data_IF_340157730546
#
_entry.id   IF_340157730546
#
_cell.length_a   1.000
_cell.length_b   1.000
_cell.length_c   1.000
_cell.angle_alpha   90.00
_cell.angle_beta   90.00
_cell.angle_gamma   90.00
#
_symmetry.space_group_name_H-M   'P 1'
#
loop_
_entity.id
_entity.type
_entity.pdbx_description
1 polymer ?
#
# COMPACT_ATOMS: atom_id res chain seq x y z
N UNK A 1 9.59 -5.52 -19.52
CA UNK A 1 8.81 -4.95 -18.61
C UNK A 1 7.84 -5.35 -18.89
N UNK A 2 7.49 -5.45 -20.41
CA UNK A 2 5.95 -5.90 -20.45
C UNK A 2 5.49 -7.32 -20.42
N UNK A 3 6.35 -8.42 -20.51
CA UNK A 3 6.85 -9.78 -19.94
C UNK A 3 6.23 -10.00 -18.37
N UNK A 4 7.29 -9.26 -17.92
CA UNK A 4 7.08 -9.17 -16.14
C UNK A 4 5.24 -8.51 -16.02
N UNK A 5 4.64 -7.51 -16.46
CA UNK A 5 3.54 -7.42 -16.03
C UNK A 5 2.67 -8.03 -16.78
N UNK A 6 2.40 -8.72 -17.79
CA UNK A 6 1.75 -9.80 -18.67
C UNK A 6 1.64 -11.06 -17.52
N UNK A 7 2.99 -11.37 -16.86
CA UNK A 7 2.67 -12.41 -15.81
C UNK A 7 2.28 -12.06 -14.59
N UNK A 8 2.42 -10.78 -14.23
CA UNK A 8 1.73 -10.31 -12.90
C UNK A 8 0.40 -10.45 -13.22
N UNK A 9 -0.76 -9.83 -14.29
CA UNK A 9 -1.78 -9.59 -14.55
C UNK A 9 -2.61 -11.17 -14.57
N UNK A 10 -1.97 -11.78 -15.40
CA UNK A 10 -2.74 -13.84 -15.62
C UNK A 10 -2.51 -13.93 -14.11
N UNK A 11 -1.39 -14.41 -13.32
CA UNK A 11 -0.89 -15.01 -11.85
C UNK A 11 -3.00 -14.22 -11.29
N UNK A 12 -3.03 -13.25 -11.24
CA UNK A 12 -3.84 -12.30 -10.35
C UNK A 12 -5.35 -13.12 -11.15
N UNK A 13 -5.16 -12.83 -12.53
CA UNK A 13 -6.63 -13.74 -13.15
C UNK A 13 -6.92 -14.75 -13.30
N UNK A 14 -5.93 -15.68 -12.84
CA UNK A 14 -5.85 -17.04 -12.81
C UNK A 14 -5.83 -17.36 -10.94
N UNK A 15 -5.95 -16.49 -9.96
CA UNK A 15 -5.85 -17.05 -8.98
C UNK A 15 -4.68 -17.14 -8.47
N UNK A 16 -3.34 -17.64 -8.94
CA UNK A 16 -2.04 -18.21 -8.52
C UNK A 16 -1.32 -17.32 -7.91
N UNK A 17 0.01 -17.91 -7.68
CA UNK A 17 1.33 -17.01 -6.78
C UNK A 17 2.25 -17.15 -8.06
N UNK A 18 3.34 -16.05 -7.77
CA UNK A 18 4.40 -16.03 -8.66
C UNK A 18 5.36 -15.43 -7.84
N UNK A 19 6.68 -15.77 -8.53
CA UNK A 19 7.78 -15.40 -7.77
C UNK A 19 8.42 -14.95 -8.81
N UNK A 20 8.95 -13.80 -8.31
CA UNK A 20 9.88 -12.91 -9.82
C UNK A 20 11.72 -13.00 -9.49
N UNK A 21 12.25 -13.49 -9.93
CA UNK A 21 13.39 -13.07 -9.98
C UNK A 21 13.88 -11.68 -11.08
N UNK A 22 14.28 -10.53 -10.49
CA UNK A 22 14.43 -9.58 -11.90
C UNK A 22 15.93 -8.72 -11.34
N UNK A 23 16.68 -8.75 -11.91
CA UNK A 23 17.70 -7.56 -11.67
C UNK A 23 17.21 -5.97 -11.48
N UNK A 24 18.11 -5.29 -10.84
CA UNK A 24 17.96 -3.71 -10.82
C UNK A 24 17.80 -2.78 -11.22
N UNK A 25 17.30 -2.23 -11.77
CA UNK A 25 16.99 -0.78 -12.69
C UNK A 25 15.70 -1.54 -13.57
N UNK A 26 15.10 -2.91 -13.86
CA UNK A 26 13.90 -2.80 -14.64
C UNK A 26 12.88 -2.64 -14.51
N UNK A 27 12.31 -1.86 -13.86
CA UNK A 27 11.37 -0.91 -13.55
C UNK A 27 9.91 -2.02 -12.85
N UNK A 28 10.91 -2.98 -12.08
CA UNK A 28 9.81 -3.88 -11.23
C UNK A 28 8.71 -3.55 -10.74
N UNK A 29 8.56 -1.91 -10.14
CA UNK A 29 7.73 -1.42 -9.04
C UNK A 29 6.55 -1.18 -10.00
N UNK A 30 6.71 -0.48 -11.05
CA UNK A 30 5.92 -0.38 -11.96
C UNK A 30 4.81 -1.28 -13.27
N UNK A 31 5.81 -2.51 -13.17
CA UNK A 31 5.54 -3.58 -13.82
C UNK A 31 4.88 -4.44 -13.14
N UNK A 32 4.61 -4.39 -11.70
CA UNK A 32 4.20 -4.93 -10.61
C UNK A 32 2.78 -4.21 -10.29
N UNK A 33 2.88 -2.92 -10.05
CA UNK A 33 1.87 -1.71 -9.66
C UNK A 33 0.74 -1.92 -10.89
N UNK A 34 1.35 -1.27 -11.68
CA UNK A 34 0.18 -1.32 -12.89
C UNK A 34 -0.52 -2.52 -13.53
N UNK A 35 0.04 -3.90 -13.44
CA UNK A 35 -1.05 -4.56 -13.67
C UNK A 35 -1.73 -5.41 -12.43
N UNK A 36 -1.41 -4.83 -11.42
CA UNK A 36 -2.05 -5.19 -10.55
C UNK A 36 -3.38 -4.25 -10.09
N UNK A 37 -3.03 -3.05 -10.19
CA UNK A 37 -4.05 -2.12 -10.17
C UNK A 37 -4.96 -2.17 -11.43
N UNK A 38 -4.26 -3.05 -12.22
CA UNK A 38 -5.42 -2.84 -13.49
C UNK A 38 -6.29 -3.95 -13.44
N UNK A 39 -5.83 -5.05 -12.66
CA UNK A 39 -7.01 -6.53 -12.59
C UNK A 39 -7.95 -5.90 -11.26
N UNK A 40 -7.34 -5.11 -10.43
CA UNK A 40 -8.60 -4.80 -9.23
C UNK A 40 -9.31 -4.07 -9.94
N UNK A 41 -9.03 -3.24 -11.22
CA UNK A 41 -9.81 -2.15 -11.56
C UNK A 41 -10.77 -2.84 -12.46
N UNK A 42 -10.86 -4.22 -12.73
CA UNK A 42 -11.49 -5.45 -13.53
C UNK A 42 -12.03 -6.50 -13.25
N UNK A 43 -12.28 -6.12 -11.19
CA UNK A 43 -12.72 -6.58 -9.96
C UNK A 43 -12.32 -7.97 -10.17
N UNK A 44 -11.13 -8.31 -10.33
CA UNK A 44 -10.38 -9.74 -10.33
C UNK A 44 -9.63 -9.74 -8.57
N UNK A 45 -9.90 -8.64 -8.03
CA UNK A 45 -9.66 -8.55 -6.76
C UNK A 45 -10.25 -6.99 -6.09
N UNK A 46 -10.29 -7.04 -4.55
CA UNK A 46 -10.70 -6.40 -3.90
C UNK A 46 -9.79 -4.69 -3.31
N UNK A 47 -8.58 -5.20 -2.86
CA UNK A 47 -7.77 -4.77 -2.34
C UNK A 47 -6.40 -5.08 -2.36
N UNK A 48 -5.36 -4.10 -2.54
CA UNK A 48 -3.88 -4.24 -2.88
C UNK A 48 -2.96 -3.80 -1.68
N UNK A 49 -2.10 -4.83 -1.15
CA UNK A 49 -1.64 -4.41 -0.02
C UNK A 49 0.27 -4.88 -0.74
N UNK A 50 1.23 -4.16 -1.09
CA UNK A 50 2.21 -3.52 -1.21
C UNK A 50 2.81 -3.24 -0.08
N UNK A 51 3.84 -4.78 0.15
CA UNK A 51 4.50 -4.82 1.45
C UNK A 51 6.19 -4.66 1.18
N UNK A 52 6.48 -3.81 2.12
CA UNK A 52 8.00 -3.26 1.44
C UNK A 52 8.69 -3.78 2.95
N UNK A 53 10.27 -4.24 2.82
CA UNK A 53 11.09 -4.09 4.01
C UNK A 53 11.72 -2.79 4.39
N UNK A 54 11.76 -2.05 3.34
CA UNK A 54 12.74 -0.77 3.29
C UNK A 54 12.23 0.22 2.79
N UNK A 55 12.17 1.17 3.93
CA UNK A 55 11.73 3.23 3.81
C UNK A 55 12.16 3.51 1.73
N UNK A 56 13.01 3.06 1.36
CA UNK A 56 13.38 3.44 0.20
C UNK A 56 12.26 2.80 -0.82
N UNK A 57 12.14 1.33 -0.72
CA UNK A 57 10.99 0.46 -1.41
C UNK A 57 9.65 1.18 -1.63
N UNK A 58 9.95 1.80 -0.33
CA UNK A 58 8.03 2.25 0.28
C UNK A 58 8.25 3.39 -1.33
N UNK A 59 9.03 4.73 -0.95
CA UNK A 59 8.82 5.90 -1.89
C UNK A 59 8.82 5.28 -3.62
N UNK A 60 9.50 4.40 -3.98
CA UNK A 60 9.27 4.24 -5.31
C UNK A 60 8.53 3.15 -5.18
N UNK A 61 7.58 3.06 -4.67
CA UNK A 61 5.89 2.56 -4.80
C UNK A 61 4.80 3.67 -4.73
N UNK A 62 5.30 4.69 -3.83
CA UNK A 62 4.72 6.20 -3.64
C UNK A 62 4.78 6.67 -5.18
N UNK A 63 5.50 6.59 -5.52
CA UNK A 63 5.79 7.19 -6.65
C UNK A 63 5.47 6.87 -8.13
N UNK A 64 5.06 5.52 -8.32
CA UNK A 64 4.46 4.62 -8.76
C UNK A 64 3.13 4.81 -8.66
N UNK A 65 2.82 5.08 -7.77
CA UNK A 65 0.90 5.37 -7.49
C UNK A 65 1.05 6.53 -8.04
N UNK A 66 2.20 7.78 -7.51
CA UNK A 66 1.79 9.17 -8.70
C UNK A 66 1.56 8.93 -9.19
N UNK A 67 2.62 8.38 -10.50
CA UNK A 67 2.50 8.73 -11.58
C UNK A 67 1.35 8.13 -12.78
N UNK A 68 0.91 7.02 -11.85
CA UNK A 68 -0.60 6.43 -12.23
C UNK A 68 -2.05 7.40 -11.95
N UNK A 69 -1.65 8.28 -10.81
CA UNK A 69 -2.69 9.00 -10.51
C UNK A 69 -2.69 10.28 -11.78
N UNK A 70 -1.51 10.66 -11.68
CA UNK A 70 -1.53 11.80 -12.93
C UNK A 70 -2.13 11.42 -14.52
N UNK A 71 -1.93 9.62 -14.37
CA UNK A 71 -3.03 8.78 -15.86
C UNK A 71 -4.28 8.28 -15.73
N UNK A 72 -5.10 9.48 -14.27
CA UNK A 72 -6.22 9.29 -14.56
C UNK A 72 -6.97 7.73 -13.60
N UNK A 73 -5.50 7.49 -12.67
CA UNK A 73 -5.83 6.58 -11.45
C UNK A 73 -7.14 6.98 -10.62
N UNK A 74 -8.27 6.46 -10.41
CA UNK A 74 -9.15 6.67 -9.10
C UNK A 74 -8.67 6.09 -7.85
N UNK A 75 -8.15 6.18 -6.85
CA UNK A 75 -7.86 4.90 -6.30
C UNK A 75 -7.30 5.42 -4.57
N UNK A 76 -7.69 5.40 -3.57
CA UNK A 76 -7.02 5.71 -1.96
C UNK A 76 -6.23 5.25 -2.51
N UNK A 77 -4.78 5.58 -1.55
CA UNK A 77 -3.05 5.08 -1.34
C UNK A 77 -3.24 5.56 -0.21
N UNK A 78 -3.05 4.18 0.73
CA UNK A 78 -2.64 4.59 1.85
C UNK A 78 -1.50 4.28 2.51
N UNK A 79 -0.26 4.77 2.63
CA UNK A 79 0.73 4.73 2.91
C UNK A 79 0.80 4.32 4.59
N UNK A 80 1.09 3.10 5.51
CA UNK A 80 1.13 2.74 6.83
C UNK A 80 2.62 2.98 6.87
N UNK A 81 3.04 3.26 8.32
CA UNK A 81 4.46 3.17 8.95
C UNK A 81 4.38 2.78 10.12
N UNK A 82 5.70 2.04 10.37
CA UNK A 82 5.64 1.47 11.86
C UNK A 82 5.66 2.77 12.47
N UNK A 83 5.00 2.56 13.84
CA UNK A 83 4.94 3.30 15.01
C UNK A 83 6.33 3.96 15.54
N UNK A 84 7.64 2.66 15.84
CA UNK A 84 8.48 2.97 16.07
C UNK A 84 9.18 4.56 14.81
N UNK A 85 8.79 4.51 13.85
CA UNK A 85 9.80 5.35 12.74
C UNK A 85 8.55 6.73 12.92
N UNK A 86 8.06 6.87 13.43
CA UNK A 86 7.13 8.13 13.44
C UNK A 86 6.60 8.44 14.65
N UNK A 87 7.26 8.00 15.96
CA UNK A 87 6.90 8.29 17.07
C UNK A 87 7.69 9.56 17.46
N UNK A 88 7.36 10.37 17.91
CA UNK A 88 7.80 12.04 18.29
C UNK A 88 8.62 11.93 19.82
N UNK A 89 9.04 10.90 20.12
CA UNK A 89 10.03 10.24 21.20
C UNK A 89 11.21 10.04 20.99
N UNK A 90 11.80 9.86 21.78
CA UNK A 90 13.55 9.76 21.48
C UNK A 90 13.36 8.08 21.45
N UNK A 91 12.76 7.57 22.40
CA UNK A 91 12.74 5.96 23.08
C UNK A 91 11.24 5.75 22.57
N UNK A 92 11.01 4.94 21.75
CA UNK A 92 9.62 4.46 21.53
C UNK A 92 8.78 3.46 22.31
N UNK A 93 8.69 3.67 23.93
CA UNK A 93 8.47 2.78 24.83
C UNK A 93 6.67 3.02 24.62
N UNK A 94 6.06 2.34 23.64
CA UNK A 94 4.42 2.20 24.08
C UNK A 94 3.86 1.39 25.10
N UNK A 95 4.34 1.88 26.25
CA UNK A 95 3.34 1.77 27.24
C UNK A 95 2.13 2.50 27.57
N UNK A 96 1.12 1.98 27.57
CA UNK A 96 -0.15 2.98 27.95
C UNK A 96 0.02 3.92 28.87
N UNK A 97 0.69 3.47 30.19
CA UNK A 97 0.69 4.52 31.48
C UNK A 97 1.95 5.40 31.23
N UNK A 98 2.69 5.20 30.92
CA UNK A 98 3.74 5.98 31.00
C UNK A 98 3.63 6.88 29.61
N UNK A 99 3.24 6.48 28.47
CA UNK A 99 3.00 7.60 27.06
C UNK A 99 2.18 7.95 27.27
N UNK A 100 1.53 9.23 26.49
CA UNK A 100 1.00 10.17 26.43
C UNK A 100 -0.25 9.45 24.98
N UNK A 101 0.77 9.11 24.18
CA UNK A 101 0.62 8.66 22.76
C UNK A 101 0.18 7.20 22.30
N UNK A 102 0.22 6.62 23.42
CA UNK A 102 0.26 5.29 23.67
C UNK A 102 -1.22 5.18 24.62
N UNK A 103 -1.45 6.04 25.46
CA UNK A 103 -2.62 5.90 26.40
C UNK A 103 -3.78 6.37 25.48
N UNK A 104 -4.87 5.34 25.63
CA UNK A 104 -6.26 4.92 24.67
C UNK A 104 -5.95 4.74 23.21
N UNK A 105 -4.84 4.59 22.97
CA UNK A 105 -4.67 4.22 21.68
C UNK A 105 -5.82 2.95 20.89
N UNK A 106 -6.00 1.66 21.82
CA UNK A 106 -7.35 1.10 21.46
C UNK A 106 -8.72 1.52 20.98
N UNK A 107 -8.64 2.80 22.09
CA UNK A 107 -10.07 3.22 22.27
C UNK A 107 -10.24 4.20 20.75
N UNK A 108 -9.09 4.54 20.00
CA UNK A 108 -9.56 5.61 18.98
C UNK A 108 -9.17 4.91 18.06
N UNK A 109 -8.20 4.12 17.66
CA UNK A 109 -8.13 2.99 16.29
C UNK A 109 -9.29 2.90 15.71
N UNK A 110 -10.05 2.04 16.53
CA UNK A 110 -11.63 2.00 15.24
C UNK A 110 -11.86 2.97 14.83
N UNK A 111 -12.15 4.32 15.30
CA UNK A 111 -13.34 5.65 15.21
C UNK A 111 -12.15 5.81 14.29
N UNK A 112 -11.24 6.45 14.08
CA UNK A 112 -9.93 7.03 12.94
C UNK A 112 -9.94 6.32 11.58
N UNK A 113 -10.02 4.77 11.52
CA UNK A 113 -10.35 3.82 10.79
C UNK A 113 -11.45 4.04 10.20
N UNK A 114 -12.72 4.09 11.20
CA UNK A 114 -13.98 4.38 10.52
C UNK A 114 -14.11 5.52 10.10
N UNK A 115 -13.42 6.58 10.46
CA UNK A 115 -13.44 8.16 9.79
C UNK A 115 -12.55 8.19 8.41
N UNK A 116 -11.64 7.35 8.53
CA UNK A 116 -10.78 6.87 7.29
C UNK A 116 -11.62 6.39 5.98
N UNK A 117 -12.10 5.35 6.39
CA UNK A 117 -13.06 4.74 5.39
C UNK A 117 -14.27 5.05 5.11
N UNK A 118 -14.73 6.29 5.83
CA UNK A 118 -16.17 7.14 5.71
C UNK A 118 -15.65 8.44 4.66
N UNK A 119 -14.45 9.15 4.84
CA UNK A 119 -13.71 9.65 3.71
C UNK A 119 -13.86 9.46 2.19
N UNK A 120 -15.19 9.57 1.57
CA UNK A 120 -15.28 9.02 0.35
C UNK A 120 -15.03 9.87 -0.89
N UNK A 121 -14.68 9.67 -1.37
CA UNK A 121 -14.73 9.74 -3.19
C UNK A 121 -15.46 8.44 -2.90
N UNK A 122 -16.78 8.33 -3.30
CA UNK A 122 -17.39 7.22 -3.11
C UNK A 122 -17.39 6.08 -4.49
N UNK A 123 -16.43 5.86 -5.16
CA UNK A 123 -15.61 5.08 -6.14
C UNK A 123 -14.28 4.89 -6.29
N UNK A 124 -13.15 4.70 -5.42
CA UNK A 124 -12.43 4.04 -4.82
C UNK A 124 -11.98 3.18 -3.91
N UNK A 125 -11.34 2.45 -5.03
CA UNK A 125 -10.98 0.97 -4.26
C UNK A 125 -9.64 1.50 -3.25
N UNK A 126 -8.87 0.80 -2.60
CA UNK A 126 -8.20 0.72 -1.63
C UNK A 126 -6.85 0.24 -1.50
N UNK A 127 -5.55 0.99 -1.60
CA UNK A 127 -4.01 0.52 -2.03
C UNK A 127 -3.73 0.91 -0.95
N UNK A 128 -2.91 -0.41 0.32
CA UNK A 128 -2.14 -0.25 1.38
C UNK A 128 -0.81 -0.50 0.98
N UNK A 129 -0.26 0.57 1.39
CA UNK A 129 1.56 0.56 1.09
C UNK A 129 1.85 -0.04 2.74
N UNK A 130 2.89 -0.98 2.71
CA UNK A 130 2.88 -1.30 3.44
C UNK A 130 4.84 -1.30 4.11
#
# INVERSE_FOLDING_TARGET
QKQLAAAVYRTIAHRKKLFIQAPTGVGKTISTVFPTVKAVGENLGEKIFYLTAKTVTRTVAEEAFSVLKGKGLRYKVLTLTAKEKICPLEEAKCNPIECPYAKGHYDRVNEAVFEMLNETDRYCKWIHVL
#
